data_IF_390268078785
#
_entry.id   IF_390268078785
#
_cell.length_a   1.000
_cell.length_b   1.000
_cell.length_c   1.000
_cell.angle_alpha   90.00
_cell.angle_beta   90.00
_cell.angle_gamma   90.00
#
_symmetry.space_group_name_H-M   'P 1'
#
loop_
_entity.id
_entity.type
_entity.pdbx_description
1 polymer ?
#
# COMPACT_ATOMS: atom_id res chain seq x y z
N UNK A 1 25.40 -5.96 14.48
CA UNK A 1 25.04 -6.92 14.71
C UNK A 1 23.80 -6.85 14.23
N UNK A 2 23.31 -7.92 12.79
CA UNK A 2 21.89 -8.06 12.30
C UNK A 2 21.12 -9.01 13.51
N UNK A 3 20.07 -8.32 13.87
CA UNK A 3 19.31 -8.85 14.61
C UNK A 3 18.57 -10.49 14.23
N UNK A 4 18.89 -11.38 14.47
CA UNK A 4 18.46 -12.97 14.19
C UNK A 4 17.08 -13.32 13.69
N UNK A 5 16.12 -12.24 14.72
CA UNK A 5 15.18 -12.40 14.10
C UNK A 5 14.93 -11.49 12.25
N UNK A 6 15.18 -10.41 12.03
CA UNK A 6 15.47 -9.98 11.48
C UNK A 6 15.29 -10.41 9.79
N UNK A 7 16.78 -11.13 10.18
CA UNK A 7 17.03 -12.46 8.78
C UNK A 7 15.65 -12.97 8.83
N UNK A 8 15.41 -13.89 9.63
CA UNK A 8 14.16 -14.75 9.70
C UNK A 8 12.91 -14.20 8.96
N UNK A 9 12.38 -13.20 9.06
CA UNK A 9 11.00 -12.27 8.59
C UNK A 9 11.22 -11.73 6.85
N UNK A 10 12.55 -11.88 6.90
CA UNK A 10 12.78 -10.94 5.52
C UNK A 10 13.16 -12.19 4.59
N UNK A 11 13.93 -13.11 5.16
CA UNK A 11 14.22 -14.37 3.74
C UNK A 11 12.99 -15.40 3.06
N UNK A 12 12.12 -15.62 3.32
CA UNK A 12 10.83 -15.49 2.63
C UNK A 12 10.79 -14.70 1.20
N UNK A 13 10.86 -13.31 1.30
CA UNK A 13 10.40 -11.97 0.33
C UNK A 13 11.85 -12.48 -0.95
N UNK A 14 13.05 -12.88 -0.36
CA UNK A 14 13.60 -13.03 -1.11
C UNK A 14 13.74 -14.64 -2.24
N UNK A 15 13.11 -15.21 -1.74
CA UNK A 15 13.11 -16.72 -2.73
C UNK A 15 12.18 -17.20 -2.67
N UNK A 16 10.38 -16.03 -2.86
CA UNK A 16 9.52 -16.19 -4.13
C UNK A 16 9.39 -15.30 -4.44
N UNK A 17 8.66 -15.81 -5.78
CA UNK A 17 9.06 -15.03 -7.22
C UNK A 17 7.47 -14.95 -7.97
N UNK A 18 6.58 -15.08 -6.66
CA UNK A 18 5.32 -15.21 -7.25
C UNK A 18 4.24 -13.75 -6.56
N UNK A 19 3.62 -13.10 -6.94
CA UNK A 19 3.18 -11.58 -6.69
C UNK A 19 2.33 -12.29 -5.65
N UNK A 20 1.43 -13.23 -6.04
CA UNK A 20 0.29 -13.78 -5.10
C UNK A 20 0.78 -14.81 -3.58
N UNK A 21 1.93 -15.22 -3.70
CA UNK A 21 2.82 -15.84 -2.46
C UNK A 21 3.51 -14.50 -1.66
N UNK A 22 4.05 -13.67 -2.50
CA UNK A 22 4.43 -12.40 -1.32
C UNK A 22 3.57 -11.87 -1.54
N UNK A 23 2.56 -11.66 -1.40
CA UNK A 23 1.09 -10.45 -1.36
C UNK A 23 0.33 -11.62 0.08
N UNK A 24 0.44 -12.84 -0.22
CA UNK A 24 -0.16 -13.65 0.90
C UNK A 24 1.19 -13.88 2.33
N UNK A 25 2.30 -13.91 1.80
CA UNK A 25 3.55 -13.42 3.04
C UNK A 25 3.33 -12.39 3.62
N UNK A 26 2.91 -10.90 2.68
CA UNK A 26 2.83 -9.78 3.81
C UNK A 26 1.49 -9.64 4.33
N UNK A 27 0.50 -10.24 4.05
CA UNK A 27 -0.52 -10.30 5.12
C UNK A 27 0.08 -10.82 6.39
N UNK A 28 0.46 -12.57 6.40
CA UNK A 28 0.37 -13.16 7.35
C UNK A 28 1.54 -12.46 8.44
N UNK A 29 2.82 -11.52 7.68
CA UNK A 29 3.93 -10.92 9.02
C UNK A 29 2.75 -9.87 9.15
N UNK A 30 1.78 -8.75 8.83
CA UNK A 30 1.70 -7.74 8.81
C UNK A 30 -0.02 -8.16 10.11
N UNK A 31 -0.21 -9.48 9.68
CA UNK A 31 -1.55 -9.98 10.80
C UNK A 31 -0.70 -9.54 11.92
N UNK A 32 0.84 -10.41 12.37
CA UNK A 32 1.09 -10.56 13.94
C UNK A 32 1.41 -8.77 14.33
N UNK A 33 1.01 -7.46 13.86
CA UNK A 33 1.78 -6.46 14.20
C UNK A 33 0.06 -6.08 14.04
N UNK A 34 -0.97 -6.93 13.90
CA UNK A 34 -2.43 -6.56 14.37
C UNK A 34 -3.20 -5.71 12.99
N UNK A 35 -2.74 -5.77 11.80
CA UNK A 35 -3.15 -5.25 10.71
C UNK A 35 -3.53 -6.75 9.78
N UNK A 36 -5.20 -6.39 9.07
CA UNK A 36 -5.92 -7.94 8.91
C UNK A 36 -6.18 -7.26 7.36
N UNK A 37 -6.12 -5.79 7.05
CA UNK A 37 -6.25 -5.07 5.67
C UNK A 37 -5.14 -4.28 4.98
N UNK A 38 -4.91 -4.54 3.82
CA UNK A 38 -3.68 -4.07 2.97
C UNK A 38 -4.24 -2.97 1.95
N UNK A 39 -3.98 -2.29 1.78
CA UNK A 39 -3.66 -1.37 0.17
C UNK A 39 -2.65 -1.41 -0.35
N UNK A 40 -1.84 -1.67 -1.29
CA UNK A 40 -0.43 -1.06 -1.98
C UNK A 40 -0.68 -0.44 -3.63
N UNK A 41 0.08 0.50 -3.21
CA UNK A 41 -0.01 1.22 -4.89
C UNK A 41 1.51 1.56 -5.37
N UNK A 42 1.83 1.00 -6.10
CA UNK A 42 3.78 1.05 -5.77
C UNK A 42 3.69 1.43 -7.98
N UNK A 43 4.96 1.60 -7.60
CA UNK A 43 5.03 2.16 -9.54
C UNK A 43 6.03 1.23 -9.91
N UNK A 44 5.72 0.66 -11.11
CA UNK A 44 6.17 -0.40 -11.58
C UNK A 44 7.48 0.28 -12.97
N UNK A 45 6.91 1.12 -13.38
CA UNK A 45 7.97 1.99 -14.31
C UNK A 45 7.99 3.16 -13.73
N UNK A 46 8.95 3.81 -14.49
CA UNK A 46 8.89 5.06 -14.51
C UNK A 46 8.28 6.14 -15.74
N UNK A 47 7.93 6.65 -15.96
CA UNK A 47 7.24 7.11 -17.51
C UNK A 47 8.30 7.74 -18.05
N UNK A 48 8.74 7.75 -18.93
CA UNK A 48 9.66 8.26 -19.62
C UNK A 48 9.94 10.13 -19.66
N UNK A 49 8.69 10.97 -19.57
CA UNK A 49 8.89 11.98 -18.92
C UNK A 49 8.67 12.76 -17.26
N UNK A 50 9.05 11.95 -16.73
CA UNK A 50 9.08 11.88 -15.58
C UNK A 50 7.81 12.46 -14.55
N UNK A 51 6.85 12.37 -14.76
CA UNK A 51 5.44 12.52 -14.77
C UNK A 51 4.89 11.50 -14.23
N UNK A 52 4.44 11.41 -12.59
CA UNK A 52 3.90 10.07 -12.45
C UNK A 52 2.67 10.30 -12.61
N UNK A 53 1.83 9.61 -13.30
CA UNK A 53 0.23 9.81 -13.12
C UNK A 53 -0.39 8.32 -11.97
N UNK A 54 -1.28 8.60 -11.39
CA UNK A 54 -1.80 7.78 -10.82
C UNK A 54 -2.22 6.70 -11.57
N UNK A 55 -2.49 6.08 -12.79
CA UNK A 55 -2.98 5.50 -14.11
C UNK A 55 -1.40 4.61 -14.02
N UNK A 56 -0.24 4.86 -13.67
CA UNK A 56 1.16 4.46 -13.89
C UNK A 56 1.57 3.52 -12.51
N UNK A 57 0.14 3.82 -11.35
CA UNK A 57 0.48 3.28 -10.20
C UNK A 57 0.01 1.84 -10.37
N UNK A 58 0.25 0.56 -10.37
CA UNK A 58 0.48 -0.74 -10.07
C UNK A 58 -0.32 -0.78 -8.74
N UNK A 59 -1.87 -1.54 -8.47
CA UNK A 59 -2.39 -1.37 -7.68
C UNK A 59 -3.09 -2.97 -6.69
N UNK A 60 -3.00 -3.54 -5.72
CA UNK A 60 -3.27 -4.22 -4.82
C UNK A 60 -3.82 -4.00 -3.66
N UNK A 61 -5.29 -4.57 -3.36
CA UNK A 61 -5.97 -3.90 -1.98
C UNK A 61 -6.37 -5.97 -1.48
N UNK A 62 -6.87 -5.47 -0.72
CA UNK A 62 -7.78 -6.63 0.03
C UNK A 62 -8.75 -6.23 0.82
N UNK A 63 -9.30 -5.03 0.42
CA UNK A 63 -10.36 -3.71 1.23
C UNK A 63 -11.48 -4.70 0.68
N UNK A 64 -11.57 -5.76 -0.44
CA UNK A 64 -12.90 -5.24 -1.40
C UNK A 64 -13.26 -4.58 -2.33
N UNK A 65 -14.22 -5.27 -3.06
CA UNK A 65 -14.92 -4.32 -4.40
C UNK A 65 -15.52 -3.40 -4.04
N UNK A 66 -16.34 -3.46 -3.10
CA UNK A 66 -16.84 -2.12 -2.70
C UNK A 66 -16.20 -0.73 -2.53
N UNK A 67 -14.88 -1.20 -2.17
CA UNK A 67 -13.64 -0.10 -1.66
C UNK A 67 -12.95 -0.05 -2.98
N UNK A 68 -12.85 -0.56 -4.01
CA UNK A 68 -11.67 -0.52 -4.93
C UNK A 68 -12.30 -0.04 -5.96
N UNK A 69 -13.83 0.04 -5.98
CA UNK A 69 -14.41 0.69 -6.87
C UNK A 69 -14.56 2.29 -6.63
N UNK A 70 -14.88 2.72 -5.40
CA UNK A 70 -14.64 4.11 -4.78
C UNK A 70 -13.78 5.11 -4.88
N UNK A 71 -12.34 4.26 -4.91
CA UNK A 71 -11.27 4.35 -4.13
C UNK A 71 -9.84 4.92 -5.23
N UNK A 72 -10.35 2.98 -6.10
CA UNK A 72 -9.52 3.23 -7.49
C UNK A 72 -10.00 3.77 -8.30
N UNK A 73 -11.22 3.00 -8.77
CA UNK A 73 -11.88 3.30 -10.08
C UNK A 73 -12.58 4.59 -10.15
N UNK A 74 -13.32 5.23 -9.42
CA UNK A 74 -13.50 6.59 -9.17
C UNK A 74 -12.61 7.56 -8.85
N UNK A 75 -11.58 6.94 -8.64
CA UNK A 75 -10.22 8.32 -8.29
C UNK A 75 -10.43 9.01 -6.60
N UNK A 76 -11.09 8.35 -6.02
CA UNK A 76 -11.35 8.64 -4.64
C UNK A 76 -9.83 8.76 -3.76
N UNK A 77 -8.90 8.06 -4.21
CA UNK A 77 -7.12 8.25 -3.86
C UNK A 77 -6.73 9.40 -3.92
N UNK A 78 -7.34 10.08 -5.03
CA UNK A 78 -6.52 11.47 -5.39
C UNK A 78 -7.24 12.26 -4.26
N UNK A 79 -8.59 12.40 -3.78
CA UNK A 79 -8.92 13.10 -2.74
C UNK A 79 -8.84 13.23 -1.19
N UNK A 80 -8.01 11.44 -0.92
CA UNK A 80 -7.73 10.77 0.09
C UNK A 80 -6.87 11.90 1.08
N UNK A 81 -6.81 12.12 2.13
CA UNK A 81 -5.81 13.14 2.89
C UNK A 81 -4.27 12.10 3.07
N UNK A 82 -4.69 11.10 3.41
CA UNK A 82 -3.44 10.48 3.93
C UNK A 82 -2.96 9.77 2.52
N UNK A 83 -3.80 9.63 1.06
CA UNK A 83 -2.64 9.32 -0.13
C UNK A 83 -1.74 10.81 -0.59
N UNK A 84 -3.00 12.07 -0.25
CA UNK A 84 -2.28 13.01 -0.81
C UNK A 84 -1.04 13.24 0.26
N UNK A 85 -1.05 12.83 1.33
CA UNK A 85 0.26 13.21 2.45
C UNK A 85 1.47 12.22 2.12
N UNK A 86 1.03 11.08 1.79
CA UNK A 86 1.99 10.31 1.14
C UNK A 86 2.40 10.54 0.04
N UNK A 87 2.13 11.23 -0.97
CA UNK A 87 2.98 11.81 -2.38
C UNK A 87 3.57 12.28 -2.13
N UNK A 88 3.53 13.52 -1.01
CA UNK A 88 4.13 14.76 -0.89
C UNK A 88 5.10 14.04 0.45
N UNK A 89 5.30 13.19 1.14
CA UNK A 89 5.64 12.61 2.47
C UNK A 89 6.73 11.69 2.60
N UNK A 90 7.53 11.45 3.62
CA UNK A 90 8.51 9.78 3.62
C UNK A 90 8.36 9.43 5.23
N UNK A 91 8.02 8.05 5.36
CA UNK A 91 7.45 7.87 6.54
C UNK A 91 5.99 7.33 6.98
N UNK A 92 5.43 7.39 8.11
CA UNK A 92 4.46 6.98 8.29
C UNK A 92 3.14 7.88 9.11
N UNK A 93 2.01 7.57 8.71
CA UNK A 93 0.73 8.29 9.12
C UNK A 93 -0.24 7.55 9.75
N UNK A 94 -0.27 7.96 11.76
CA UNK A 94 -1.75 7.59 12.01
C UNK A 94 -2.66 8.16 11.57
N UNK A 95 -3.90 7.28 11.18
CA UNK A 95 -5.53 7.62 10.69
C UNK A 95 -5.86 8.41 11.53
N UNK A 96 -5.75 8.49 13.17
CA UNK A 96 -6.11 9.26 13.96
C UNK A 96 -5.51 11.03 13.44
N UNK A 97 -4.65 11.41 13.14
CA UNK A 97 -4.38 12.26 11.98
C UNK A 97 -5.71 13.06 11.56
N UNK A 98 -5.95 11.82 10.49
CA UNK A 98 -7.33 11.74 9.60
C UNK A 98 -8.70 12.52 10.22
N UNK A 99 -9.11 11.54 11.42
CA UNK A 99 -10.09 12.07 12.19
C UNK A 99 -9.66 13.45 13.11
N UNK A 100 -8.39 13.54 13.52
CA UNK A 100 -8.59 15.16 13.95
C UNK A 100 -8.49 16.13 13.40
N UNK A 101 -8.54 15.90 11.67
CA UNK A 101 -8.56 16.68 11.06
C UNK A 101 -9.95 16.52 10.39
N UNK A 102 -10.81 16.12 10.90
CA UNK A 102 -12.22 15.94 10.03
C UNK A 102 -13.11 16.70 11.58
N UNK A 103 -12.67 16.17 12.84
CA UNK A 103 -13.10 16.77 13.92
C UNK A 103 -13.29 18.13 13.99
N UNK A 104 -11.82 19.47 13.29
CA UNK A 104 -11.97 19.94 13.65
C UNK A 104 -12.40 20.95 11.87
N UNK A 105 -12.99 20.11 10.70
CA UNK A 105 -13.77 20.94 10.01
C UNK A 105 -12.49 21.29 9.39
N UNK A 106 -11.39 20.96 8.92
CA UNK A 106 -10.26 20.83 8.21
C UNK A 106 -9.91 20.28 6.90
N UNK A 107 -11.24 19.49 6.58
CA UNK A 107 -11.30 19.04 5.49
C UNK A 107 -11.76 19.49 3.97
N UNK A 108 -11.83 19.27 2.99
CA UNK A 108 -12.88 19.61 2.14
C UNK A 108 -13.71 18.56 2.02
N UNK A 109 -14.90 18.85 0.85
CA UNK A 109 -15.90 18.28 1.35
C UNK A 109 -15.49 16.66 0.03
N UNK A 110 -14.60 17.08 -0.61
CA UNK A 110 -14.45 15.61 -1.21
C UNK A 110 -13.13 14.93 -0.17
N UNK A 111 -12.72 15.50 0.44
CA UNK A 111 -11.63 14.74 1.51
C UNK A 111 -13.31 14.04 2.51
N UNK A 112 -13.58 14.81 2.86
CA UNK A 112 -14.71 14.52 3.73
C UNK A 112 -15.42 13.40 3.36
N UNK A 113 -16.07 12.93 2.19
CA UNK A 113 -16.77 11.98 1.53
C UNK A 113 -15.84 10.76 1.48
N UNK A 114 -14.38 10.96 0.73
CA UNK A 114 -13.64 9.95 0.96
C UNK A 114 -13.82 9.04 2.08
N UNK A 115 -13.64 10.17 3.53
CA UNK A 115 -13.40 9.87 4.92
C UNK A 115 -14.59 9.13 5.13
N UNK A 116 -15.82 9.36 5.24
CA UNK A 116 -16.95 9.30 5.16
C UNK A 116 -17.38 7.72 4.72
N UNK A 117 -17.15 7.26 3.36
CA UNK A 117 -16.98 5.90 2.74
C UNK A 117 -16.04 4.76 2.96
N UNK A 118 -14.78 5.11 3.53
CA UNK A 118 -13.90 4.80 4.39
C UNK A 118 -14.37 4.05 5.43
N UNK A 119 -14.87 4.96 6.57
CA UNK A 119 -15.17 4.58 7.80
C UNK A 119 -16.66 3.89 7.32
N UNK A 120 -17.48 4.05 6.65
CA UNK A 120 -18.49 2.78 6.08
C UNK A 120 -18.30 1.51 6.28
N UNK A 121 -17.21 0.87 5.29
CA UNK A 121 -16.74 0.22 5.37
C UNK A 121 -15.51 -0.64 6.47
N UNK A 122 -15.79 0.20 7.50
CA UNK A 122 -14.56 -0.08 8.83
C UNK A 122 -13.39 -0.08 8.35
N UNK A 123 -12.65 1.07 7.68
CA UNK A 123 -11.82 1.30 7.30
C UNK A 123 -10.88 2.63 8.39
N UNK A 124 -10.71 2.58 9.64
CA UNK A 124 -10.87 3.50 10.69
C UNK A 124 -9.78 3.77 11.21
N UNK A 125 -9.05 2.73 11.32
CA UNK A 125 -7.89 2.96 12.74
C UNK A 125 -6.48 1.87 12.03
N UNK A 126 -6.14 2.51 11.39
CA UNK A 126 -4.21 2.27 10.72
C UNK A 126 -3.54 2.94 10.59
N UNK A 127 -2.75 2.96 9.41
CA UNK A 127 -1.54 3.53 9.51
C UNK A 127 -1.26 3.85 7.40
N UNK A 128 -0.93 5.21 7.28
CA UNK A 128 -0.66 5.16 5.65
C UNK A 128 1.05 5.43 5.65
N UNK A 129 1.77 4.31 5.14
CA UNK A 129 3.31 4.50 4.55
C UNK A 129 3.49 4.91 3.70
N UNK A 130 4.22 5.90 3.21
CA UNK A 130 4.86 6.36 2.26
C UNK A 130 6.48 5.76 2.16
N UNK A 131 6.79 5.11 0.84
CA UNK A 131 8.51 4.86 0.44
C UNK A 131 8.63 5.13 -0.81
N UNK A 132 10.15 6.11 -0.27
CA UNK A 132 10.49 6.68 -1.34
C UNK A 132 12.00 6.04 -1.73
N UNK A 133 12.37 6.48 -3.29
CA UNK A 133 13.62 6.24 -3.33
C UNK A 133 14.87 7.39 -3.07
N UNK A 134 15.64 7.40 -2.92
CA UNK A 134 16.54 8.85 -2.99
C UNK A 134 16.49 9.98 -3.54
N UNK A 135 15.47 10.78 -3.20
CA UNK A 135 16.00 12.27 -3.82
C UNK A 135 14.63 12.75 -5.08
N UNK A 136 13.35 12.13 -4.86
CA UNK A 136 12.68 13.09 -4.85
C UNK A 136 10.54 12.29 -5.60
N UNK A 137 10.61 11.11 -5.73
CA UNK A 137 9.34 10.52 -5.93
C UNK A 137 8.93 9.45 -5.56
N UNK A 138 7.90 9.47 -4.86
CA UNK A 138 7.10 8.42 -4.23
C UNK A 138 7.55 6.85 -5.10
N UNK A 139 7.69 5.75 -4.44
CA UNK A 139 7.67 4.82 -5.17
C UNK A 139 6.63 3.72 -4.84
N UNK A 140 6.69 3.56 -3.93
CA UNK A 140 5.06 2.85 -3.60
C UNK A 140 4.86 3.56 -1.70
N UNK A 141 3.46 3.29 -2.03
CA UNK A 141 2.12 3.75 -0.46
C UNK A 141 1.48 2.50 0.11
N UNK A 142 1.22 2.43 0.82
CA UNK A 142 0.43 1.40 1.72
C UNK A 142 -0.32 2.18 2.52
N UNK A 143 -1.86 1.40 2.44
CA UNK A 143 -2.85 1.31 3.54
C UNK A 143 -2.79 0.67 4.27
N UNK A 144 -2.62 0.62 5.61
CA UNK A 144 -2.22 -0.48 6.47
C UNK A 144 -3.22 0.01 7.64
N UNK A 145 -5.04 -1.42 7.36
CA UNK A 145 -5.86 -1.14 8.25
C UNK A 145 -5.94 -2.55 9.48
N UNK A 146 -5.95 -1.66 10.94
CA UNK A 146 -5.78 -2.54 12.06
C UNK A 146 -7.06 -3.37 11.70
N UNK A 147 -7.32 -4.50 12.52
CA UNK A 147 -8.19 -5.25 12.95
C UNK A 147 -9.05 -4.54 12.89
N UNK A 148 -10.65 -4.99 12.78
CA UNK A 148 -11.72 -4.22 13.10
C UNK A 148 -12.10 -3.70 14.80
N UNK A 149 -11.75 -4.88 15.75
CA UNK A 149 -11.91 -4.39 17.13
C UNK A 149 -10.58 -3.38 17.71
N UNK A 150 -9.99 -3.56 16.97
CA UNK A 150 -8.96 -2.81 17.78
C UNK A 150 -9.01 -1.17 17.18
N UNK A 151 -8.60 -0.49 18.02
CA UNK A 151 -8.15 0.79 18.74
C UNK A 151 -6.88 1.54 17.92
N UNK A 152 -7.22 2.98 17.60
CA UNK A 152 -6.13 3.84 17.07
C UNK A 152 -4.74 3.72 17.95
N UNK A 153 -5.56 4.04 19.45
CA UNK A 153 -4.31 4.49 20.19
C UNK A 153 -3.80 2.60 20.26
N UNK A 154 -4.45 1.76 20.63
CA UNK A 154 -2.97 0.42 20.00
C UNK A 154 -2.59 -0.27 19.55
N UNK A 155 -3.36 0.39 18.04
CA UNK A 155 -2.04 0.51 17.13
C UNK A 155 -0.75 1.43 17.25
N UNK A 156 -0.95 2.46 17.50
CA UNK A 156 -0.26 3.71 17.80
C UNK A 156 1.09 2.93 18.50
N UNK A 157 0.79 2.56 19.60
CA UNK A 157 1.18 1.39 20.62
C UNK A 157 2.40 1.02 19.88
N UNK A 158 1.41 -0.43 18.93
CA UNK A 158 2.57 -1.02 18.24
C UNK A 158 3.18 -0.92 17.55
N UNK A 159 2.81 0.83 16.65
CA UNK A 159 3.82 0.88 15.65
C UNK A 159 4.92 1.66 16.51
N UNK A 160 4.95 2.76 17.55
CA UNK A 160 5.89 3.11 18.55
C UNK A 160 7.13 2.18 18.65
N UNK A 161 6.65 0.52 18.88
CA UNK A 161 7.85 -0.78 19.64
C UNK A 161 8.23 -1.55 18.30
N UNK A 162 7.60 -1.64 17.21
CA UNK A 162 7.92 -2.62 16.22
C UNK A 162 7.99 -1.81 14.59
N UNK A 163 8.20 -0.28 14.31
CA UNK A 163 7.67 0.09 13.50
C UNK A 163 8.79 -0.24 12.40
N UNK A 164 9.96 -0.67 12.55
CA UNK A 164 11.55 -1.36 12.08
C UNK A 164 11.18 -2.19 11.65
N UNK A 165 10.46 -3.12 12.05
CA UNK A 165 10.00 -4.68 11.23
C UNK A 165 9.49 -4.40 10.56
N UNK A 166 8.23 -3.51 11.05
CA UNK A 166 6.85 -3.40 9.98
C UNK A 166 7.18 -2.68 8.70
N UNK A 167 8.53 -1.62 8.41
CA UNK A 167 8.90 -1.27 7.69
C UNK A 167 10.01 -2.06 6.28
N UNK A 168 10.34 -2.99 7.57
CA UNK A 168 11.57 -3.82 6.60
C UNK A 168 10.55 -4.99 5.64
N UNK A 169 9.37 -5.23 6.67
CA UNK A 169 8.60 -6.28 5.51
C UNK A 169 7.62 -5.28 4.79
N UNK A 170 7.55 -4.27 4.75
CA UNK A 170 6.95 -3.49 3.59
C UNK A 170 7.65 -3.19 2.60
N UNK A 171 9.14 -2.67 2.66
CA UNK A 171 10.34 -2.51 1.88
C UNK A 171 10.45 -3.76 1.29
N UNK A 172 10.74 -5.14 1.98
CA UNK A 172 11.02 -6.42 1.27
C UNK A 172 10.13 -6.66 0.29
N UNK A 173 8.92 -6.60 0.46
CA UNK A 173 7.46 -6.77 -0.14
C UNK A 173 7.92 -6.09 -1.58
N UNK A 174 8.10 -4.68 -1.34
CA UNK A 174 7.41 -3.78 -1.99
C UNK A 174 8.82 -3.93 -3.57
N UNK A 175 10.68 -4.40 -3.04
CA UNK A 175 11.42 -4.31 -4.13
C UNK A 175 11.61 -5.52 -4.51
N UNK A 176 10.75 -6.67 -3.52
CA UNK A 176 10.24 -7.99 -4.35
C UNK A 176 9.20 -7.59 -5.55
N UNK A 177 8.43 -7.45 -5.37
CA UNK A 177 7.23 -7.07 -6.28
C UNK A 177 7.56 -6.34 -7.60
N UNK A 178 8.50 -5.14 -7.21
CA UNK A 178 8.79 -4.72 -8.45
C UNK A 178 9.80 -5.07 -9.24
N UNK A 179 10.84 -6.40 -8.94
CA UNK A 179 11.69 -6.75 -9.42
C UNK A 179 11.08 -7.94 -10.06
N UNK A 180 9.96 -7.99 -10.02
CA UNK A 180 9.10 -8.88 -11.01
C UNK A 180 9.03 -8.84 -12.60
N UNK A 181 8.88 -9.56 -13.30
CA UNK A 181 8.22 -9.57 -14.29
C UNK A 181 7.15 -8.78 -14.74
N UNK A 182 7.33 -7.56 -15.45
CA UNK A 182 5.69 -6.47 -15.53
C UNK A 182 5.38 -7.10 -16.55
N UNK A 183 4.55 -8.17 -16.94
CA UNK A 183 3.55 -8.50 -18.03
C UNK A 183 2.80 -7.29 -18.04
N UNK A 184 2.65 -6.73 -19.15
CA UNK A 184 1.56 -6.04 -19.59
C UNK A 184 0.35 -6.46 -19.55
N UNK A 185 -1.00 -5.74 -18.77
CA UNK A 185 -1.64 -6.07 -19.00
C UNK A 185 -2.59 -6.43 -20.27
N UNK A 186 -2.44 -7.35 -21.24
CA UNK A 186 -2.75 -8.13 -22.39
C UNK A 186 -2.06 -7.12 -23.42
N UNK A 187 -1.12 -7.39 -23.82
CA UNK A 187 -0.63 -7.79 -25.26
C UNK A 187 -1.66 -9.00 -25.60
N UNK A 188 -2.81 -8.92 -25.62
CA UNK A 188 -3.27 -10.44 -26.19
C UNK A 188 -2.16 -10.89 -27.10
N UNK A 189 -1.87 -11.96 -26.98
CA UNK A 189 -0.42 -12.27 -28.52
C UNK A 189 -1.83 -12.43 -29.43
N UNK A 190 -1.07 -11.13 -30.56
CA UNK A 190 -1.63 -11.11 -32.11
C UNK A 190 -1.64 -12.62 -32.46
N UNK A 191 -2.20 -12.94 -33.32
CA UNK A 191 -2.57 -14.21 -33.81
C UNK A 191 -1.34 -14.55 -34.86
N UNK A 192 -0.31 -13.85 -35.37
CA UNK A 192 1.32 -14.17 -35.56
C UNK A 192 2.10 -14.45 -34.33
N UNK A 193 2.17 -14.41 -33.22
CA UNK A 193 2.68 -14.46 -31.99
C UNK A 193 2.44 -16.34 -31.54
N UNK A 194 1.32 -16.72 -32.12
CA UNK A 194 0.90 -18.43 -31.66
C UNK A 194 1.86 -19.02 -32.90
N UNK A 195 1.95 -18.78 -33.98
CA UNK A 195 2.73 -19.36 -34.90
C UNK A 195 4.27 -20.18 -35.15
N UNK A 196 4.64 -19.38 -34.25
CA UNK A 196 6.48 -19.66 -33.59
C UNK A 196 6.48 -21.02 -32.71
N UNK A 197 5.39 -21.32 -32.09
CA UNK A 197 5.36 -22.11 -30.83
C UNK A 197 4.74 -23.37 -31.01
N UNK A 198 4.85 -23.94 -32.65
CA UNK A 198 4.40 -24.92 -33.53
C UNK A 198 5.70 -25.28 -34.36
#
# INVERSE_FOLDING_TARGET
>A
MSNPQFNKILQPYLILSDRGLLWSRLHQDLQHFGFDRVFYGGVQRRPANGEFTPRDVDVTSSYGSEFDRFFVDDGGFLSDVTTQWAIHSQGAMSWGATRRLCAKGQMTARQQTVHERSRALNILNGYTVSLRSDGRSLVSGFGLCAERKCTQGKIDSIWQSQSDQIAAVLTAYDICVRALPSFPAQEELSKRQCEVLE
#
